data_IF_377211131871
#
_entry.id   IF_377211131871
#
_cell.length_a   1.000
_cell.length_b   1.000
_cell.length_c   1.000
_cell.angle_alpha   90.00
_cell.angle_beta   90.00
_cell.angle_gamma   90.00
#
_symmetry.space_group_name_H-M   'P 1'
#
loop_
_entity.id
_entity.type
_entity.pdbx_description
1 polymer ?
#
# COMPACT_ATOMS: atom_id res chain seq x y z
N UNK A 1 17.01 -15.91 -30.57
CA UNK A 1 15.49 -16.10 -30.26
C UNK A 1 15.52 -15.64 -28.39
N UNK A 2 15.13 -14.42 -28.65
CA UNK A 2 15.35 -13.93 -26.78
C UNK A 2 14.14 -14.60 -26.43
N UNK A 3 14.45 -15.42 -25.53
CA UNK A 3 13.10 -15.98 -24.22
C UNK A 3 12.19 -14.83 -23.77
N UNK A 4 11.11 -14.94 -24.47
CA UNK A 4 10.38 -13.90 -24.16
C UNK A 4 9.74 -14.31 -22.50
N UNK A 5 9.99 -13.13 -21.78
CA UNK A 5 9.94 -13.50 -20.34
C UNK A 5 8.31 -13.52 -19.91
N UNK A 6 8.15 -14.86 -19.39
CA UNK A 6 6.58 -15.02 -18.71
C UNK A 6 6.10 -13.59 -17.92
N UNK A 7 4.83 -13.39 -18.64
CA UNK A 7 3.96 -12.34 -17.42
C UNK A 7 3.84 -12.82 -16.21
N UNK A 8 3.85 -11.74 -14.99
CA UNK A 8 3.92 -12.03 -13.78
C UNK A 8 2.09 -12.82 -13.71
N UNK A 9 2.44 -14.10 -13.03
CA UNK A 9 0.89 -14.40 -13.05
C UNK A 9 0.47 -13.28 -12.14
N UNK A 10 -0.85 -13.45 -12.69
CA UNK A 10 -2.13 -12.99 -12.03
C UNK A 10 -2.11 -13.53 -10.16
N UNK A 11 -1.83 -12.55 -9.29
CA UNK A 11 -2.51 -12.62 -7.40
C UNK A 11 -3.74 -13.56 -7.57
N UNK A 12 -3.70 -14.56 -6.86
CA UNK A 12 -5.17 -15.16 -6.60
C UNK A 12 -6.71 -14.12 -6.82
N UNK A 13 -7.72 -14.53 -6.93
CA UNK A 13 -8.32 -13.64 -7.05
C UNK A 13 -8.57 -13.20 -5.24
N UNK A 14 -8.94 -12.09 -5.02
CA UNK A 14 -8.70 -11.11 -3.89
C UNK A 14 -10.07 -11.88 -2.71
N UNK A 15 -10.49 -12.25 -1.68
CA UNK A 15 -11.46 -12.89 -1.14
C UNK A 15 -12.23 -11.45 -0.13
N UNK A 16 -13.54 -10.66 -0.39
CA UNK A 16 -13.82 -10.02 -0.41
C UNK A 16 -14.79 -10.32 1.43
N UNK A 17 -14.58 -9.91 2.41
CA UNK A 17 -15.33 -10.29 3.11
C UNK A 17 -16.07 -8.40 3.78
N UNK A 18 -17.38 -8.55 3.95
CA UNK A 18 -17.80 -7.18 4.16
C UNK A 18 -18.08 -7.10 5.82
N UNK A 19 -18.22 -6.66 6.37
CA UNK A 19 -18.38 -5.93 7.74
C UNK A 19 -19.54 -6.65 8.33
N UNK A 20 -20.61 -6.80 7.15
CA UNK A 20 -21.81 -7.47 7.59
C UNK A 20 -21.70 -9.01 7.40
N UNK A 21 -20.41 -10.10 6.99
CA UNK A 21 -20.02 -11.52 7.01
C UNK A 21 -19.12 -11.33 8.31
N UNK A 22 -18.52 -10.86 8.64
CA UNK A 22 -17.60 -10.93 9.80
C UNK A 22 -18.47 -10.12 11.35
N UNK A 23 -19.91 -9.79 10.91
CA UNK A 23 -20.78 -9.89 12.28
C UNK A 23 -21.61 -11.06 12.25
N UNK A 24 -21.30 -12.42 11.94
CA UNK A 24 -21.55 -13.50 12.64
C UNK A 24 -21.25 -13.10 13.88
N UNK A 25 -22.41 -12.90 15.35
CA UNK A 25 -22.17 -12.96 16.44
C UNK A 25 -20.82 -13.61 17.00
N UNK A 26 -20.60 -14.68 16.74
CA UNK A 26 -19.51 -15.74 17.34
C UNK A 26 -18.15 -15.22 16.45
N UNK A 27 -17.93 -14.60 15.13
CA UNK A 27 -16.93 -14.28 14.86
C UNK A 27 -16.85 -12.75 15.50
N UNK A 28 -17.16 -11.81 15.62
CA UNK A 28 -17.38 -10.66 16.17
C UNK A 28 -16.72 -10.58 17.39
N UNK A 29 -17.32 -11.59 18.20
CA UNK A 29 -16.65 -11.78 19.80
C UNK A 29 -15.51 -11.99 19.60
N UNK A 30 -14.94 -12.52 18.91
CA UNK A 30 -13.40 -13.43 19.20
C UNK A 30 -12.55 -12.29 18.31
N UNK A 31 -13.34 -11.31 17.65
CA UNK A 31 -11.94 -10.21 16.77
C UNK A 31 -12.22 -9.07 16.90
N UNK A 32 -13.31 -8.31 18.05
CA UNK A 32 -13.24 -7.11 18.38
C UNK A 32 -12.60 -6.51 19.22
N UNK A 33 -11.69 -7.79 19.63
CA UNK A 33 -10.78 -6.86 20.74
C UNK A 33 -9.52 -6.84 20.02
N UNK A 34 -9.13 -7.31 18.88
CA UNK A 34 -7.87 -7.47 17.87
C UNK A 34 -7.69 -5.87 16.92
N UNK A 35 -8.61 -5.53 16.95
CA UNK A 35 -9.26 -4.18 16.56
C UNK A 35 -9.86 -2.78 17.25
N UNK A 36 -9.42 -2.76 18.68
CA UNK A 36 -9.13 -1.70 19.55
C UNK A 36 -10.84 -1.13 19.38
N UNK A 37 -12.18 -1.87 18.95
CA UNK A 37 -13.24 -1.14 19.11
C UNK A 37 -13.83 -0.54 18.00
N UNK A 38 -13.03 -0.56 17.15
CA UNK A 38 -13.75 0.07 15.69
C UNK A 38 -13.31 -1.08 14.60
N UNK A 39 -14.36 -2.15 14.30
CA UNK A 39 -14.39 -2.82 13.41
C UNK A 39 -14.13 -1.91 11.74
N UNK A 40 -12.72 -2.77 10.88
CA UNK A 40 -12.88 -2.38 9.64
C UNK A 40 -14.49 -2.05 9.00
N UNK A 41 -14.77 -1.40 7.83
CA UNK A 41 -15.43 -1.30 6.69
C UNK A 41 -15.77 -2.91 5.77
N UNK A 42 -14.21 -2.96 5.91
CA UNK A 42 -13.97 -4.06 4.34
C UNK A 42 -12.68 -4.97 5.56
N UNK A 43 -13.04 -6.28 4.82
CA UNK A 43 -11.73 -7.01 5.18
C UNK A 43 -11.32 -7.86 3.57
N UNK A 44 -10.08 -7.07 2.71
CA UNK A 44 -9.45 -7.82 2.23
C UNK A 44 -8.65 -9.01 2.23
N UNK A 45 -8.59 -10.13 1.58
CA UNK A 45 -7.44 -11.05 1.75
C UNK A 45 -6.40 -11.84 0.67
N UNK A 46 -6.02 -12.02 0.73
CA UNK A 46 -5.28 -12.67 -0.25
C UNK A 46 -4.21 -13.98 0.48
N UNK A 47 -3.20 -14.82 -0.47
CA UNK A 47 -2.65 -15.53 -0.14
C UNK A 47 -1.39 -15.08 0.61
N UNK A 48 -0.77 -13.88 0.53
CA UNK A 48 -0.05 -12.99 0.96
C UNK A 48 -0.05 -11.59 2.48
N UNK A 49 -1.26 -10.92 1.67
CA UNK A 49 -1.90 -10.18 2.94
C UNK A 49 -2.89 -9.99 2.92
N UNK A 50 -3.40 -9.10 3.72
CA UNK A 50 -5.02 -8.87 4.62
C UNK A 50 -4.72 -7.18 4.66
N UNK A 51 -5.68 -6.59 4.15
CA UNK A 51 -5.86 -5.49 4.20
C UNK A 51 -7.53 -5.01 4.46
N UNK A 52 -7.01 -3.60 5.52
CA UNK A 52 -8.89 -3.61 6.22
C UNK A 52 -9.11 -1.98 5.64
N UNK A 53 -10.44 -1.83 5.34
CA UNK A 53 -10.60 -0.79 5.23
C UNK A 53 -11.67 -0.45 6.23
N UNK A 54 -11.83 1.09 6.55
CA UNK A 54 -12.19 2.19 6.92
C UNK A 54 -12.64 3.21 6.28
N UNK A 55 -14.05 3.35 6.28
CA UNK A 55 -14.30 5.18 5.32
C UNK A 55 -14.14 6.51 6.05
N UNK A 56 -13.60 7.31 6.47
CA UNK A 56 -13.60 8.02 6.97
C UNK A 56 -14.48 9.33 7.05
N UNK A 57 -15.46 9.15 5.55
CA UNK A 57 -16.72 9.55 5.73
C UNK A 57 -17.79 8.37 5.63
N UNK A 58 -18.63 7.96 6.24
CA UNK A 58 -19.50 7.26 6.41
C UNK A 58 -20.62 7.76 5.54
N UNK A 59 -21.15 8.77 5.04
CA UNK A 59 -22.05 8.78 4.01
C UNK A 59 -21.29 8.55 2.54
N UNK A 60 -20.43 8.92 2.74
CA UNK A 60 -20.08 8.99 1.15
C UNK A 60 -19.64 7.56 1.20
N UNK A 61 -19.37 6.68 2.39
CA UNK A 61 -19.09 4.88 2.24
C UNK A 61 -17.35 5.08 2.02
N UNK A 62 -17.29 3.89 0.48
CA UNK A 62 -16.41 3.87 -0.49
C UNK A 62 -15.63 4.73 -1.73
N UNK A 63 -16.53 5.92 -1.63
CA UNK A 63 -16.15 6.84 -2.92
C UNK A 63 -15.58 7.96 -1.74
N UNK A 64 -15.69 8.29 -0.49
CA UNK A 64 -15.10 9.06 0.21
C UNK A 64 -13.59 8.70 0.63
N UNK A 65 -12.86 9.31 1.14
CA UNK A 65 -11.27 9.05 1.62
C UNK A 65 -11.66 7.78 2.62
N UNK A 66 -10.89 6.76 2.08
CA UNK A 66 -10.69 5.38 2.71
C UNK A 66 -9.24 5.18 3.46
N UNK A 67 -9.19 4.81 4.76
CA UNK A 67 -8.50 4.27 5.66
C UNK A 67 -7.61 2.90 5.48
N UNK A 68 -6.90 2.71 4.50
CA UNK A 68 -6.52 1.36 4.44
C UNK A 68 -5.29 1.09 5.46
N UNK A 69 -5.38 -0.19 6.17
CA UNK A 69 -4.40 -0.90 6.59
C UNK A 69 -3.76 -1.97 6.16
N UNK A 70 -2.22 -2.67 5.74
CA UNK A 70 -2.04 -3.65 4.98
C UNK A 70 -1.22 -3.79 6.12
N UNK A 71 -1.43 -5.65 6.20
CA UNK A 71 -0.15 -6.45 6.82
C UNK A 71 0.02 -7.43 5.70
N UNK A 72 0.88 -8.31 5.91
CA UNK A 72 1.96 -9.53 5.79
C UNK A 72 0.92 -10.95 6.62
N UNK A 73 0.96 -11.62 5.79
CA UNK A 73 0.16 -12.86 6.95
C UNK A 73 1.49 -13.48 7.55
N UNK A 74 3.12 -13.05 7.09
CA UNK A 74 4.23 -13.46 7.93
C UNK A 74 4.58 -12.35 8.60
N UNK A 75 4.11 -11.26 8.62
CA UNK A 75 4.18 -9.56 9.45
C UNK A 75 6.05 -8.77 8.86
N UNK A 76 6.23 -9.68 7.90
CA UNK A 76 7.72 -9.30 7.67
C UNK A 76 7.28 -8.04 7.15
N UNK A 77 8.30 -6.69 7.87
CA UNK A 77 8.72 -5.18 6.82
C UNK A 77 9.04 -4.93 6.20
N UNK A 78 10.14 -5.87 4.67
CA UNK A 78 10.33 -5.42 3.79
C UNK A 78 9.57 -5.48 2.31
N UNK A 79 8.48 -4.51 2.48
CA UNK A 79 7.43 -4.60 1.48
C UNK A 79 7.91 -3.42 0.01
N UNK A 80 7.78 -3.88 -1.21
CA UNK A 80 8.25 -3.16 -2.21
C UNK A 80 7.19 -2.24 -2.45
N UNK A 81 7.05 -0.99 -2.66
CA UNK A 81 5.48 0.36 -2.80
C UNK A 81 4.92 -0.54 -4.15
N UNK A 82 5.67 -1.10 -5.02
CA UNK A 82 4.50 -2.18 -6.34
C UNK A 82 3.44 -2.56 -5.45
N UNK A 83 3.68 -3.43 -4.97
CA UNK A 83 2.62 -3.97 -4.12
C UNK A 83 1.57 -3.64 -3.32
N UNK A 84 1.93 -2.37 -3.14
CA UNK A 84 0.69 -1.55 -2.02
C UNK A 84 0.25 -0.83 -3.54
N UNK A 85 0.87 -0.35 -4.38
CA UNK A 85 0.11 0.04 -5.52
C UNK A 85 -0.89 -0.62 -6.16
N UNK A 86 -0.27 -2.22 -6.35
CA UNK A 86 -1.33 -3.16 -7.02
C UNK A 86 -2.80 -3.36 -6.11
N UNK A 87 -2.36 -3.52 -4.75
CA UNK A 87 -3.32 -3.64 -3.38
C UNK A 87 -4.13 -2.60 -3.80
N UNK A 88 -4.06 -1.49 -3.56
CA UNK A 88 -4.33 -0.10 -3.89
C UNK A 88 -5.85 -0.10 -5.01
N UNK A 89 -5.00 -0.59 -5.99
CA UNK A 89 -5.67 -0.75 -7.94
C UNK A 89 -6.46 -1.80 -7.82
N UNK A 90 -6.60 -3.01 -6.85
CA UNK A 90 -7.16 -4.22 -7.29
C UNK A 90 -8.73 -4.10 -6.13
N UNK A 91 -8.05 -3.06 -5.45
CA UNK A 91 -9.34 -3.02 -4.31
C UNK A 91 -10.08 -1.38 -4.82
N UNK A 92 -9.64 -0.52 -5.16
CA UNK A 92 -10.26 1.07 -5.07
C UNK A 92 -10.58 0.95 -6.94
N UNK A 93 -9.74 0.60 -7.52
CA UNK A 93 -9.04 0.72 -8.90
C UNK A 93 -8.06 1.50 -8.91
N UNK A 94 -7.38 1.41 -10.39
CA UNK A 94 -5.96 2.18 -11.18
C UNK A 94 -6.05 3.47 -10.40
N UNK A 95 -7.05 4.50 -10.61
CA UNK A 95 -7.20 5.60 -10.92
C UNK A 95 -7.06 6.60 -9.45
N UNK A 96 -7.48 5.81 -8.69
CA UNK A 96 -7.29 5.95 -7.09
C UNK A 96 -5.83 6.39 -6.38
N UNK A 97 -5.58 7.30 -6.19
CA UNK A 97 -4.81 7.94 -5.47
C UNK A 97 -4.48 8.00 -3.98
N UNK A 98 -3.71 7.53 -3.76
CA UNK A 98 -3.64 6.83 -2.08
C UNK A 98 -1.98 7.80 -1.65
N UNK A 99 -2.08 8.01 -0.42
CA UNK A 99 -1.03 8.65 0.23
C UNK A 99 -0.36 7.85 1.71
N UNK A 100 0.63 7.06 1.53
CA UNK A 100 1.55 7.06 2.97
C UNK A 100 1.69 7.69 3.76
N UNK A 101 1.26 7.88 4.85
CA UNK A 101 1.73 9.12 5.95
C UNK A 101 3.26 8.33 6.90
N UNK A 102 4.13 8.81 7.09
CA UNK A 102 4.85 8.87 7.66
C UNK A 102 4.50 10.21 8.75
N UNK A 103 3.82 9.75 9.90
CA UNK A 103 3.63 10.76 11.01
C UNK A 103 4.75 10.95 11.49
N UNK A 104 4.46 12.94 12.49
CA UNK A 104 5.08 13.05 13.77
C UNK A 104 5.47 11.82 14.44
N UNK A 105 6.27 12.06 15.39
CA UNK A 105 6.36 10.83 16.22
C UNK A 105 5.45 10.94 17.41
N UNK A 106 4.94 12.05 17.68
CA UNK A 106 4.04 11.87 19.04
C UNK A 106 2.31 10.80 18.42
N UNK A 107 2.56 10.77 17.00
CA UNK A 107 1.29 10.22 16.74
C UNK A 107 1.76 8.94 16.09
N UNK A 108 2.93 8.14 15.69
CA UNK A 108 3.65 7.13 15.56
C UNK A 108 2.62 5.56 15.58
N UNK A 109 2.04 4.80 15.18
CA UNK A 109 1.34 3.59 15.62
C UNK A 109 1.94 2.64 15.09
N UNK A 110 2.88 2.19 15.76
CA UNK A 110 3.60 0.93 15.32
C UNK A 110 3.04 -0.44 16.56
N UNK A 111 1.76 -0.99 16.24
CA UNK A 111 2.05 -2.38 16.74
C UNK A 111 2.01 -3.43 16.24
N UNK A 112 1.87 -3.90 14.77
CA UNK A 112 2.31 -4.77 14.45
C UNK A 112 2.29 -4.65 12.72
N UNK A 113 3.64 -3.81 12.05
CA UNK A 113 4.42 -4.24 11.37
C UNK A 113 3.03 -3.58 10.02
N UNK A 114 2.12 -2.54 10.17
CA UNK A 114 1.41 -2.59 9.25
C UNK A 114 1.29 -0.88 8.75
N UNK A 115 0.53 -1.11 7.18
CA UNK A 115 1.09 0.08 6.89
C UNK A 115 0.06 0.54 6.57
N UNK A 116 -0.31 2.24 6.92
CA UNK A 116 -1.75 3.09 6.44
C UNK A 116 -1.38 3.96 5.11
N UNK A 117 -2.90 4.00 4.59
CA UNK A 117 -2.74 3.92 3.26
C UNK A 117 -3.99 5.24 3.11
N UNK A 118 -4.04 6.54 3.00
CA UNK A 118 -5.50 7.33 2.83
C UNK A 118 -5.82 7.21 1.32
N UNK A 119 -6.64 6.15 0.72
CA UNK A 119 -6.97 6.29 -0.59
C UNK A 119 -7.96 7.64 -0.41
N UNK A 120 -7.53 8.52 -1.75
CA UNK A 120 -8.48 9.79 -1.91
C UNK A 120 -9.68 9.42 -2.53
N UNK A 121 -10.55 10.63 -2.27
CA UNK A 121 -11.82 10.13 -2.80
C UNK A 121 -12.27 10.35 -4.13
N UNK A 122 -13.20 9.66 -4.68
CA UNK A 122 -13.04 9.05 -6.20
C UNK A 122 -13.51 10.05 -6.53
N UNK A 123 -12.71 10.08 -8.18
CA UNK A 123 -12.99 11.17 -9.04
C UNK A 123 -12.45 12.46 -8.81
N UNK A 124 -11.42 12.36 -8.06
CA UNK A 124 -10.57 13.51 -7.28
C UNK A 124 -8.76 13.21 -7.23
N UNK A 125 -8.00 14.17 -7.49
CA UNK A 125 -6.67 13.89 -7.23
C UNK A 125 -5.50 14.29 -6.19
N UNK A 126 -5.06 13.89 -5.20
CA UNK A 126 -4.59 14.61 -4.17
C UNK A 126 -3.59 15.41 -4.92
N UNK A 127 -3.47 16.65 -4.28
CA UNK A 127 -2.93 17.98 -4.81
C UNK A 127 -1.39 17.74 -4.63
N UNK A 128 -0.62 16.83 -4.52
CA UNK A 128 0.76 16.45 -4.71
C UNK A 128 1.30 15.59 -5.38
N UNK A 129 3.05 15.41 -5.92
CA UNK A 129 3.16 14.66 -6.14
C UNK A 129 3.31 14.97 -8.05
N UNK A 130 3.37 14.33 -9.05
CA UNK A 130 3.57 13.76 -10.30
C UNK A 130 2.50 14.57 -10.93
N UNK A 131 2.30 15.07 -11.87
CA UNK A 131 1.16 14.98 -12.63
C UNK A 131 0.89 14.39 -13.98
N UNK A 132 2.51 13.80 -14.14
CA UNK A 132 2.19 12.90 -14.95
C UNK A 132 3.24 11.99 -15.37
N UNK A 133 2.38 10.70 -15.61
CA UNK A 133 3.28 9.03 -15.61
C UNK A 133 4.54 9.31 -16.28
N UNK A 134 5.83 9.22 -15.34
CA UNK A 134 7.14 9.39 -15.92
C UNK A 134 7.86 7.24 -15.56
N UNK A 135 7.72 6.69 -16.94
CA UNK A 135 8.52 5.02 -16.26
C UNK A 135 9.34 5.12 -17.45
N UNK A 136 10.40 5.07 -16.54
CA UNK A 136 11.95 4.47 -17.60
C UNK A 136 11.44 3.15 -17.98
N UNK A 137 11.17 2.90 -19.02
CA UNK A 137 11.42 1.27 -19.65
C UNK A 137 12.96 1.20 -19.72
N UNK A 138 13.86 0.55 -18.92
CA UNK A 138 15.18 0.07 -18.60
C UNK A 138 15.94 0.94 -19.96
N UNK A 139 16.57 1.66 -20.16
CA UNK A 139 17.51 2.09 -20.76
C UNK A 139 18.58 1.52 -20.04
N UNK A 140 19.11 0.42 -20.48
CA UNK A 140 19.91 -0.52 -19.70
C UNK A 140 21.04 0.06 -19.25
N UNK A 141 21.53 -0.04 -17.74
CA UNK A 141 22.11 0.55 -16.45
C UNK A 141 23.80 0.33 -17.68
N UNK A 142 24.25 0.10 -18.67
CA UNK A 142 25.30 0.09 -19.28
C UNK A 142 25.39 1.22 -20.24
N UNK A 143 24.50 2.10 -19.87
CA UNK A 143 25.36 3.69 -20.66
C UNK A 143 26.49 3.55 -19.74
N UNK A 144 27.74 4.17 -20.33
CA UNK A 144 29.02 4.14 -19.50
C UNK A 144 29.32 5.70 -19.39
N UNK A 145 28.42 6.93 -19.87
CA UNK A 145 28.50 8.41 -19.61
C UNK A 145 27.69 8.45 -18.75
N UNK A 146 27.02 7.86 -18.48
CA UNK A 146 25.84 8.18 -17.11
C UNK A 146 26.48 7.35 -15.53
N UNK A 147 27.17 6.27 -15.94
CA UNK A 147 27.95 5.98 -15.17
C UNK A 147 29.11 6.23 -14.54
N UNK A 148 29.96 7.04 -15.27
CA UNK A 148 30.91 7.92 -15.10
C UNK A 148 30.95 9.11 -14.45
N UNK A 149 29.27 9.81 -14.89
CA UNK A 149 29.15 10.80 -14.26
C UNK A 149 28.59 10.67 -12.67
N UNK A 150 27.68 9.65 -12.60
CA UNK A 150 27.29 9.48 -11.04
C UNK A 150 28.76 9.12 -10.15
N UNK A 151 29.52 8.57 -10.65
CA UNK A 151 30.95 8.04 -10.03
C UNK A 151 31.98 9.38 -9.87
N UNK A 152 31.80 10.47 -10.58
CA UNK A 152 32.00 11.57 -10.18
C UNK A 152 31.40 12.42 -9.38
N UNK A 153 30.24 12.39 -9.46
CA UNK A 153 29.56 12.97 -8.23
C UNK A 153 29.44 12.38 -7.17
N UNK A 154 30.39 12.32 -6.50
CA UNK A 154 30.20 12.03 -4.95
C UNK A 154 29.23 13.05 -4.13
N UNK A 155 28.18 12.81 -4.32
CA UNK A 155 27.10 13.79 -3.62
C UNK A 155 27.24 13.24 -2.21
N UNK A 156 27.63 14.62 -1.42
CA UNK A 156 28.22 13.81 0.17
C UNK A 156 27.27 12.72 0.64
N UNK A 157 28.16 11.48 1.06
CA UNK A 157 27.40 10.62 1.75
C UNK A 157 26.23 11.23 2.95
N UNK A 158 25.25 10.91 2.63
CA UNK A 158 24.85 11.23 4.16
C UNK A 158 25.05 9.88 4.90
N UNK A 159 25.08 10.56 6.23
CA UNK A 159 25.27 10.07 7.32
C UNK A 159 24.16 8.46 7.59
N UNK A 160 25.20 7.09 8.05
CA UNK A 160 24.20 5.74 7.59
C UNK A 160 22.94 6.31 8.96
N UNK A 161 21.87 6.66 8.32
CA UNK A 161 20.89 6.82 9.42
C UNK A 161 20.86 5.10 9.75
N UNK A 162 20.98 5.02 11.41
CA UNK A 162 20.43 3.97 11.99
C UNK A 162 19.13 4.01 12.00
N UNK A 163 18.13 2.58 11.82
CA UNK A 163 16.89 2.67 11.83
C UNK A 163 16.84 2.05 13.16
N UNK A 164 15.94 2.82 13.97
CA UNK A 164 15.61 1.56 15.49
C UNK A 164 14.96 0.34 14.97
#
# INVERSE_FOLDING_TARGET
MGKKRKAPTKAKAWMRMQAAQLADDNIYEKIKDKFHGDMPDEVWINDRYQATIRYLNKELGRDGICQMCIHSHTRATNRPWRHFQQIKNDIFGDEREALELYPAESRVVDTANEYHLWVWTKDSQIPVGFQERNVRYDIGDDDPEVDAHLKNSRAKQAPKMEIA
#
